data_IF_146320219314
#
_entry.id   IF_146320219314
#
_cell.length_a   1.000
_cell.length_b   1.000
_cell.length_c   1.000
_cell.angle_alpha   90.00
_cell.angle_beta   90.00
_cell.angle_gamma   90.00
#
_symmetry.space_group_name_H-M   'P 1'
#
loop_
_entity.id
_entity.type
_entity.pdbx_description
1 polymer ?
#
# COMPACT_ATOMS: atom_id res chain seq x y z
N UNK A 1 -0.87 -11.08 24.88
CA UNK A 1 -0.49 -9.29 24.31
C UNK A 1 -1.31 -9.43 23.32
N UNK A 2 -2.62 -8.36 23.48
CA UNK A 2 -3.71 -7.82 22.71
C UNK A 2 -3.06 -6.92 21.30
N UNK A 3 -3.36 -7.72 20.08
CA UNK A 3 -2.54 -6.49 19.31
C UNK A 3 -4.03 -6.32 18.42
N UNK A 4 -4.30 -5.12 17.99
CA UNK A 4 -5.48 -5.01 17.08
C UNK A 4 -5.09 -3.06 16.38
N UNK A 5 -5.49 -3.88 14.93
CA UNK A 5 -5.08 -3.01 14.49
C UNK A 5 -6.48 -1.93 14.20
N UNK A 6 -5.78 -0.32 14.09
CA UNK A 6 -6.53 0.79 14.21
C UNK A 6 -7.05 0.94 12.80
N UNK A 7 -8.19 1.44 12.59
CA UNK A 7 -8.76 2.04 11.07
C UNK A 7 -7.39 2.55 10.16
N UNK A 8 -7.02 3.94 10.59
CA UNK A 8 -5.73 4.35 10.19
C UNK A 8 -4.83 3.93 9.92
N UNK A 9 -4.55 3.20 11.02
CA UNK A 9 -3.04 2.18 10.58
C UNK A 9 -3.50 1.23 8.86
N UNK A 10 -5.19 0.33 8.70
CA UNK A 10 -4.90 -0.08 7.74
C UNK A 10 -5.46 1.19 6.44
N UNK A 11 -5.74 1.96 6.74
CA UNK A 11 -5.87 3.21 5.42
C UNK A 11 -4.32 3.31 4.90
N UNK A 12 -3.48 3.45 6.16
CA UNK A 12 -2.64 4.07 5.87
C UNK A 12 -1.49 2.66 4.94
N UNK A 13 -2.12 1.34 5.17
CA UNK A 13 -1.40 0.83 5.13
C UNK A 13 -1.64 0.57 3.14
N UNK A 14 -3.01 0.25 2.77
CA UNK A 14 -3.61 0.05 1.51
C UNK A 14 -3.05 1.81 1.13
N UNK A 15 -2.74 2.41 1.62
CA UNK A 15 -2.37 3.83 1.43
C UNK A 15 -0.63 3.57 0.40
N UNK A 16 -0.03 3.22 1.02
CA UNK A 16 0.80 2.73 0.85
C UNK A 16 1.32 1.70 -0.20
N UNK A 17 0.89 0.31 0.03
CA UNK A 17 0.60 -0.24 -1.07
C UNK A 17 0.11 0.24 -2.58
N UNK A 18 -0.84 1.30 -2.39
CA UNK A 18 -1.06 1.76 -4.06
C UNK A 18 0.15 2.61 -4.38
N UNK A 19 0.13 3.20 -3.90
CA UNK A 19 1.88 4.26 -3.82
C UNK A 19 2.46 3.18 -4.68
N UNK A 20 2.87 2.63 -4.23
CA UNK A 20 4.02 1.09 -4.73
C UNK A 20 3.58 0.87 -6.25
N UNK A 21 2.12 0.34 -6.23
CA UNK A 21 1.92 -0.05 -6.76
C UNK A 21 1.61 0.35 -8.57
N UNK A 22 1.31 1.90 -8.19
CA UNK A 22 1.49 3.03 -9.40
C UNK A 22 2.68 3.19 -9.75
N UNK A 23 3.57 2.52 -9.13
CA UNK A 23 4.86 3.18 -9.65
C UNK A 23 5.40 1.80 -10.75
N UNK A 24 5.27 0.42 -10.16
CA UNK A 24 5.48 -0.30 -10.94
C UNK A 24 4.58 -0.69 -12.23
N UNK A 25 3.28 -0.44 -12.24
CA UNK A 25 2.88 -0.58 -13.53
C UNK A 25 3.38 -0.03 -14.23
N UNK A 26 3.87 1.33 -14.54
CA UNK A 26 4.44 2.06 -15.96
C UNK A 26 6.07 1.77 -16.03
N UNK A 27 6.60 1.04 -15.16
CA UNK A 27 7.77 0.49 -15.15
C UNK A 27 7.63 -1.02 -15.49
N UNK A 28 6.63 -1.90 -15.49
CA UNK A 28 6.32 -2.40 -16.29
C UNK A 28 6.17 -2.84 -17.81
N UNK A 29 5.13 -1.81 -17.91
CA UNK A 29 4.74 -1.07 -19.51
C UNK A 29 5.91 -0.79 -20.00
N UNK A 30 6.54 0.06 -19.47
CA UNK A 30 8.22 0.32 -20.22
C UNK A 30 8.81 -0.71 -20.63
N UNK A 31 9.41 -1.77 -19.80
CA UNK A 31 9.97 -2.88 -20.02
C UNK A 31 9.44 -3.22 -21.27
#
# INVERSE_FOLDING_TARGET
>A
MKKSFTLIELLVVIAIIAILASMLLPALSKA
#
